data_IF_044018507452
#
_entry.id   IF_044018507452
#
_cell.length_a   1.000
_cell.length_b   1.000
_cell.length_c   1.000
_cell.angle_alpha   90.00
_cell.angle_beta   90.00
_cell.angle_gamma   90.00
#
_symmetry.space_group_name_H-M   'P 1'
#
loop_
_entity.id
_entity.type
_entity.pdbx_description
1 polymer ?
#
# COMPACT_ATOMS: atom_id res chain seq x y z
N UNK A 1 7.72 57.92 11.65
CA UNK A 1 8.47 57.51 11.60
C UNK A 1 8.54 56.12 10.74
N UNK A 2 8.13 56.23 9.24
CA UNK A 2 8.64 56.62 8.18
C UNK A 2 10.07 56.25 8.20
N UNK A 3 10.61 55.07 7.52
CA UNK A 3 11.47 54.93 6.49
C UNK A 3 11.24 53.90 5.48
N UNK A 4 10.93 54.41 4.20
CA UNK A 4 11.24 53.86 2.75
C UNK A 4 12.78 54.53 2.71
N UNK A 5 13.15 53.59 1.90
CA UNK A 5 14.38 53.70 1.04
C UNK A 5 13.76 53.54 -0.10
N UNK A 6 13.24 54.59 -1.27
CA UNK A 6 13.20 54.60 -2.52
C UNK A 6 15.03 54.56 -3.04
N UNK A 7 15.10 54.40 -4.03
CA UNK A 7 15.31 54.98 -5.45
C UNK A 7 16.64 54.26 -6.12
N UNK A 8 16.88 54.27 -7.64
CA UNK A 8 16.26 53.77 -8.99
C UNK A 8 16.80 53.90 -9.78
N UNK A 9 15.98 52.87 -11.26
CA UNK A 9 16.79 53.26 -12.06
C UNK A 9 17.58 51.90 -12.24
N UNK A 10 17.33 50.92 -13.98
CA UNK A 10 16.67 51.03 -14.72
C UNK A 10 16.55 49.38 -15.67
N UNK A 11 16.14 49.22 -16.73
CA UNK A 11 15.51 47.95 -17.58
C UNK A 11 16.94 47.44 -17.90
N UNK A 12 17.30 46.17 -17.99
CA UNK A 12 18.50 45.35 -18.51
C UNK A 12 17.36 44.07 -18.97
N UNK A 13 16.87 45.07 -20.64
CA UNK A 13 16.68 43.90 -21.76
C UNK A 13 17.39 42.46 -21.59
N UNK A 14 17.09 41.56 -21.33
CA UNK A 14 17.80 40.18 -21.34
C UNK A 14 16.87 39.31 -22.29
N UNK A 15 17.71 39.04 -23.33
CA UNK A 15 17.16 38.78 -24.76
C UNK A 15 16.77 37.26 -24.47
N UNK A 16 14.96 36.90 -24.86
CA UNK A 16 14.29 35.68 -24.67
C UNK A 16 14.99 34.45 -25.75
N UNK A 17 16.21 34.28 -25.28
CA UNK A 17 16.70 32.37 -25.99
C UNK A 17 15.48 31.72 -25.62
N UNK A 18 14.74 31.59 -27.39
CA UNK A 18 13.55 30.63 -26.96
C UNK A 18 14.53 29.02 -26.63
N UNK A 19 14.04 28.57 -25.46
CA UNK A 19 13.97 27.15 -25.75
C UNK A 19 12.15 26.95 -25.59
N UNK A 20 11.94 26.34 -26.39
CA UNK A 20 10.27 25.74 -26.83
C UNK A 20 10.36 24.34 -25.84
N UNK A 21 9.95 24.52 -24.72
CA UNK A 21 9.21 23.73 -23.74
C UNK A 21 8.35 22.54 -24.46
N UNK A 22 8.84 22.01 -25.05
CA UNK A 22 8.09 20.62 -25.99
C UNK A 22 7.25 20.22 -25.28
N UNK A 23 6.20 21.31 -24.73
CA UNK A 23 4.92 20.69 -23.61
C UNK A 23 4.26 19.86 -24.47
N UNK A 24 4.78 18.66 -24.45
CA UNK A 24 3.65 17.26 -25.16
C UNK A 24 4.69 15.94 -25.43
N UNK A 25 4.18 15.09 -23.92
CA UNK A 25 4.67 13.98 -23.59
C UNK A 25 4.18 13.32 -22.59
N UNK A 26 3.23 13.71 -21.71
CA UNK A 26 2.36 13.29 -20.83
C UNK A 26 1.48 12.21 -21.85
N UNK A 27 1.57 10.99 -21.31
CA UNK A 27 1.43 9.63 -21.97
C UNK A 27 0.35 9.85 -21.40
N UNK A 28 -0.80 11.06 -23.11
CA UNK A 28 -2.18 10.02 -23.31
C UNK A 28 -2.54 8.70 -22.91
N UNK A 29 -3.16 8.21 -21.57
CA UNK A 29 -3.71 7.20 -21.66
C UNK A 29 -4.45 7.01 -22.70
N UNK A 30 -4.27 6.12 -23.49
CA UNK A 30 -5.44 5.86 -24.35
C UNK A 30 -6.57 5.17 -23.69
N UNK A 31 -7.75 6.06 -23.87
CA UNK A 31 -9.21 5.18 -23.38
C UNK A 31 -9.27 3.71 -23.93
N UNK A 32 -9.37 3.51 -25.10
CA UNK A 32 -8.74 1.49 -25.19
C UNK A 32 -8.02 0.91 -24.24
N UNK A 33 -7.17 1.45 -23.73
CA UNK A 33 -6.44 0.38 -22.72
C UNK A 33 -7.12 1.06 -21.10
N UNK A 34 -7.66 1.69 -21.17
CA UNK A 34 -8.23 1.70 -19.80
C UNK A 34 -9.28 1.05 -19.43
N UNK A 35 -9.97 0.29 -20.02
CA UNK A 35 -10.63 -0.97 -19.62
C UNK A 35 -10.23 -1.99 -19.12
N UNK A 36 -9.17 -2.72 -20.21
CA UNK A 36 -8.59 -4.17 -19.55
C UNK A 36 -7.68 -4.01 -18.28
N UNK A 37 -7.18 -2.43 -17.77
CA UNK A 37 -6.34 -1.86 -16.81
C UNK A 37 -7.47 -1.64 -15.57
N UNK A 38 -9.01 -0.97 -15.80
CA UNK A 38 -9.96 -1.19 -14.67
C UNK A 38 -10.27 -2.92 -14.08
N UNK A 39 -10.06 -3.69 -14.66
CA UNK A 39 -10.85 -5.12 -14.98
C UNK A 39 -10.01 -5.95 -14.30
N UNK A 40 -8.26 -4.97 -14.28
CA UNK A 40 -7.42 -6.28 -13.59
C UNK A 40 -7.14 -5.46 -12.43
N UNK A 41 -7.27 -4.19 -12.16
CA UNK A 41 -6.89 -3.52 -10.82
C UNK A 41 -8.65 -4.23 -9.86
N UNK A 42 -9.72 -3.95 -10.63
CA UNK A 42 -10.80 -4.68 -9.66
C UNK A 42 -10.68 -6.38 -9.69
N UNK A 43 -9.87 -7.18 -10.54
CA UNK A 43 -9.50 -8.66 -9.59
C UNK A 43 -8.84 -8.36 -8.96
N UNK A 44 -7.73 -7.95 -8.46
CA UNK A 44 -6.69 -7.31 -7.84
C UNK A 44 -7.29 -6.94 -6.45
N UNK A 45 -8.23 -6.41 -6.19
CA UNK A 45 -9.16 -6.07 -5.18
C UNK A 45 -9.85 -6.98 -4.81
N UNK A 46 -10.53 -7.84 -5.54
CA UNK A 46 -11.41 -9.15 -5.11
C UNK A 46 -10.56 -9.79 -4.56
N UNK A 47 -8.89 -10.28 -5.21
CA UNK A 47 -8.13 -11.27 -4.48
C UNK A 47 -7.75 -11.08 -3.55
N UNK A 48 -7.67 -9.78 -2.58
CA UNK A 48 -7.35 -8.96 -1.69
C UNK A 48 -8.03 -8.99 -0.56
N UNK A 49 -9.43 -8.47 -1.31
CA UNK A 49 -10.76 -8.48 0.05
C UNK A 49 -10.52 -9.55 0.16
N UNK A 50 -10.64 -10.91 -0.58
CA UNK A 50 -11.26 -12.52 -0.52
C UNK A 50 -10.36 -13.14 0.86
N UNK A 51 -8.74 -12.59 0.38
CA UNK A 51 -7.37 -13.18 1.35
C UNK A 51 -7.39 -12.67 2.74
N UNK A 52 -8.05 -10.95 3.01
CA UNK A 52 -8.46 -10.27 3.87
C UNK A 52 -9.58 -10.92 5.08
N UNK A 53 -10.42 -10.97 4.02
CA UNK A 53 -12.01 -11.93 4.70
C UNK A 53 -11.67 -12.95 5.17
N UNK A 54 -11.08 -13.98 4.65
CA UNK A 54 -10.23 -15.22 4.97
C UNK A 54 -10.04 -15.30 6.06
N UNK A 55 -8.70 -14.39 6.41
CA UNK A 55 -7.76 -14.55 7.16
C UNK A 55 -8.59 -13.74 8.78
N UNK A 56 -9.56 -12.70 8.50
CA UNK A 56 -9.74 -12.12 9.73
C UNK A 56 -11.25 -13.16 10.33
N UNK A 57 -11.83 -14.44 8.80
CA UNK A 57 -13.07 -15.21 9.74
C UNK A 57 -12.01 -16.63 10.27
N UNK A 58 -10.36 -16.43 10.14
CA UNK A 58 -9.61 -17.33 10.86
C UNK A 58 -9.56 -17.29 12.70
N UNK A 59 -9.06 -15.48 12.48
CA UNK A 59 -9.23 -14.64 13.14
C UNK A 59 -10.08 -14.88 14.62
N UNK A 60 -11.29 -14.78 13.87
CA UNK A 60 -12.22 -14.82 14.70
C UNK A 60 -13.26 -16.40 15.22
N UNK A 61 -13.19 -17.46 14.30
CA UNK A 61 -13.30 -18.84 14.58
C UNK A 61 -12.49 -19.42 16.14
N UNK A 62 -11.02 -19.15 15.87
CA UNK A 62 -10.20 -19.74 16.57
C UNK A 62 -10.08 -21.57 16.33
N UNK A 63 -10.80 -21.98 16.47
CA UNK A 63 -11.03 -23.47 16.00
C UNK A 63 -11.21 -23.90 14.16
N UNK A 64 -11.06 -24.74 14.06
CA UNK A 64 -10.94 -25.45 12.85
C UNK A 64 -12.02 -25.44 12.18
N UNK A 65 -12.88 -26.15 12.93
CA UNK A 65 -14.22 -26.60 12.51
C UNK A 65 -15.07 -25.44 12.23
N UNK A 66 -15.04 -24.87 12.54
CA UNK A 66 -15.71 -23.72 12.70
C UNK A 66 -15.79 -22.89 11.58
N UNK A 67 -13.97 -22.41 11.66
CA UNK A 67 -13.51 -21.75 10.45
C UNK A 67 -13.71 -22.21 8.90
N UNK A 68 -14.01 -23.59 9.11
CA UNK A 68 -14.01 -24.61 7.66
C UNK A 68 -15.74 -24.02 7.07
N UNK A 69 -16.80 -24.18 8.08
CA UNK A 69 -18.22 -23.62 7.60
C UNK A 69 -17.93 -22.47 7.22
N UNK A 70 -17.58 -21.76 7.94
CA UNK A 70 -17.92 -19.98 7.93
C UNK A 70 -16.87 -19.89 6.55
N UNK A 71 -15.74 -20.57 6.44
CA UNK A 71 -14.71 -19.94 5.19
C UNK A 71 -15.54 -20.71 3.78
N UNK A 72 -16.34 -21.59 3.68
CA UNK A 72 -17.15 -22.30 2.86
C UNK A 72 -19.08 -21.36 2.56
N UNK A 73 -19.16 -20.89 3.13
CA UNK A 73 -20.24 -19.70 3.04
C UNK A 73 -19.79 -18.51 2.19
N UNK A 74 -18.31 -17.25 3.63
CA UNK A 74 -17.89 -16.86 2.71
C UNK A 74 -17.78 -17.12 1.31
N UNK A 75 -16.82 -18.31 0.69
CA UNK A 75 -16.63 -18.64 -0.59
C UNK A 75 -17.92 -18.46 -1.67
N UNK A 76 -19.16 -19.14 -0.91
CA UNK A 76 -20.08 -18.79 -2.22
C UNK A 76 -20.74 -17.56 -1.62
N UNK A 77 -20.36 -16.76 -1.63
CA UNK A 77 -20.90 -15.57 -1.57
C UNK A 77 -20.31 -14.80 -2.20
N UNK A 78 -18.73 -15.13 -2.36
CA UNK A 78 -18.04 -14.50 -3.25
C UNK A 78 -18.44 -15.65 -5.21
N UNK A 79 -18.39 -16.42 -5.00
CA UNK A 79 -19.01 -17.40 -6.18
C UNK A 79 -20.33 -16.64 -6.42
N UNK A 80 -21.35 -16.62 -5.99
CA UNK A 80 -22.57 -16.00 -6.13
C UNK A 80 -22.26 -14.76 -7.51
N UNK A 81 -21.09 -14.07 -7.23
CA UNK A 81 -21.20 -12.36 -7.90
C UNK A 81 -19.76 -13.13 -8.96
N UNK A 82 -19.83 -14.18 -9.68
CA UNK A 82 -18.30 -14.14 -10.26
C UNK A 82 -18.62 -13.68 -11.33
N UNK A 83 -20.29 -14.18 -12.05
CA UNK A 83 -20.50 -14.10 -13.74
C UNK A 83 -20.54 -12.22 -13.89
N UNK A 84 -20.55 -11.38 -13.44
CA UNK A 84 -21.03 -10.30 -13.14
C UNK A 84 -19.84 -9.72 -14.15
N UNK A 85 -20.78 -9.11 -15.25
CA UNK A 85 -19.61 -8.61 -16.79
C UNK A 85 -19.82 -6.89 -16.36
N UNK A 86 -20.82 -6.32 -15.71
CA UNK A 86 -20.96 -4.79 -15.62
C UNK A 86 -20.11 -4.05 -15.19
N UNK A 87 -18.95 -3.73 -15.22
CA UNK A 87 -17.72 -2.82 -14.60
C UNK A 87 -18.23 -1.93 -13.11
N UNK A 88 -19.33 -0.87 -13.64
CA UNK A 88 -20.19 -0.31 -12.48
C UNK A 88 -20.49 -0.67 -11.03
N UNK A 89 -21.42 -2.07 -12.04
CA UNK A 89 -21.59 -3.05 -10.79
C UNK A 89 -20.94 -3.54 -10.04
N UNK A 90 -19.64 -4.43 -10.53
CA UNK A 90 -18.45 -4.58 -9.95
C UNK A 90 -17.81 -3.92 -8.88
N UNK A 91 -17.97 -2.62 -9.29
CA UNK A 91 -17.02 -1.66 -8.25
C UNK A 91 -18.12 -1.48 -7.33
N UNK A 92 -19.38 -1.12 -7.38
CA UNK A 92 -20.65 -1.39 -6.17
C UNK A 92 -20.36 -2.10 -5.32
N UNK A 93 -20.13 -4.06 -5.82
CA UNK A 93 -20.43 -4.80 -5.04
C UNK A 93 -18.75 -4.94 -4.08
N UNK A 94 -17.54 -4.39 -5.25
CA UNK A 94 -16.20 -4.38 -4.21
C UNK A 94 -16.43 -3.67 -3.07
N UNK A 95 -16.98 -2.01 -3.34
CA UNK A 95 -17.15 -1.21 -2.35
C UNK A 95 -18.03 -1.85 -1.59
N UNK A 96 -19.32 -2.38 -1.45
CA UNK A 96 -20.17 -2.97 -0.48
C UNK A 96 -19.49 -3.88 0.27
N UNK A 97 -17.99 -4.62 -0.60
CA UNK A 97 -17.77 -6.07 0.37
C UNK A 97 -16.47 -5.35 1.21
N UNK A 98 -16.16 -4.57 0.83
CA UNK A 98 -14.89 -3.61 1.21
C UNK A 98 -15.75 -2.82 3.06
N UNK A 99 -16.90 -2.43 2.91
CA UNK A 99 -17.96 -1.26 3.77
C UNK A 99 -18.05 -2.65 4.85
N UNK A 100 -18.58 -4.07 4.47
CA UNK A 100 -18.65 -5.16 5.22
C UNK A 100 -17.68 -5.69 6.23
N UNK A 101 -16.71 -6.03 5.45
CA UNK A 101 -15.26 -5.84 5.94
C UNK A 101 -14.78 -5.31 7.02
N UNK A 102 -14.64 -4.06 6.27
CA UNK A 102 -14.38 -3.01 7.71
C UNK A 102 -14.98 -2.83 9.33
N UNK A 103 -16.30 -3.23 8.99
CA UNK A 103 -17.15 -3.37 10.35
C UNK A 103 -16.91 -4.68 10.90
N UNK A 104 -16.44 -5.82 10.20
CA UNK A 104 -16.03 -6.92 11.05
C UNK A 104 -14.45 -6.85 11.35
N UNK A 105 -13.79 -6.21 10.67
CA UNK A 105 -12.64 -6.55 11.15
C UNK A 105 -12.17 -6.73 12.69
N UNK A 106 -11.22 -7.69 12.50
CA UNK A 106 -10.68 -8.32 13.76
C UNK A 106 -10.02 -6.91 14.27
N UNK A 107 -9.80 -6.62 15.63
CA UNK A 107 -9.30 -5.26 16.44
C UNK A 107 -7.69 -5.62 16.53
N UNK A 108 -7.38 -6.83 16.96
CA UNK A 108 -6.16 -7.38 17.20
C UNK A 108 -5.59 -8.81 16.44
N UNK A 109 -5.96 -8.59 14.73
CA UNK A 109 -5.57 -9.82 14.20
C UNK A 109 -4.57 -10.75 14.28
N UNK A 110 -4.06 -12.20 14.06
CA UNK A 110 -3.04 -12.82 14.17
C UNK A 110 -1.97 -11.89 12.94
N UNK A 111 -0.45 -11.55 13.65
CA UNK A 111 0.75 -11.83 13.31
C UNK A 111 1.55 -12.40 13.10
N UNK A 112 2.35 -13.17 12.28
CA UNK A 112 3.34 -13.94 12.76
C UNK A 112 4.52 -13.43 13.28
N UNK A 113 5.50 -13.96 14.41
CA UNK A 113 6.20 -13.50 15.03
C UNK A 113 6.82 -12.73 14.72
N UNK A 114 7.67 -13.00 13.33
CA UNK A 114 9.14 -12.38 12.80
C UNK A 114 8.22 -11.35 11.40
N UNK A 115 7.16 -11.09 11.20
CA UNK A 115 6.57 -9.83 10.23
C UNK A 115 6.72 -8.92 10.53
N UNK A 116 6.63 -8.07 10.71
CA UNK A 116 6.07 -6.12 10.75
C UNK A 116 4.81 -6.17 11.76
N UNK A 117 4.90 -5.87 13.03
CA UNK A 117 4.05 -6.44 13.64
C UNK A 117 3.89 -7.46 14.55
N UNK A 118 4.80 -8.56 14.76
CA UNK A 118 4.84 -9.67 15.40
C UNK A 118 5.96 -9.25 16.36
N UNK A 119 5.35 -10.15 17.65
CA UNK A 119 6.14 -10.46 18.96
C UNK A 119 7.45 -10.45 18.70
N UNK A 120 8.13 -11.35 17.77
CA UNK A 120 9.54 -11.31 17.35
C UNK A 120 10.56 -10.24 15.90
N UNK A 121 9.67 -9.01 15.89
CA UNK A 121 9.84 -8.03 14.73
C UNK A 121 11.27 -7.86 15.07
N UNK A 122 12.05 -7.48 14.18
CA UNK A 122 13.45 -7.00 14.68
C UNK A 122 13.90 -7.14 15.62
N UNK A 123 14.40 -8.23 16.23
CA UNK A 123 14.20 -8.90 17.56
C UNK A 123 15.74 -9.19 18.05
N UNK A 124 16.77 -9.38 16.70
CA UNK A 124 18.02 -9.30 16.22
C UNK A 124 18.33 -8.86 15.03
N UNK A 125 18.22 -7.60 14.60
CA UNK A 125 19.00 -7.15 13.54
C UNK A 125 20.12 -7.29 13.03
N UNK A 126 20.70 -7.44 11.87
CA UNK A 126 21.96 -7.25 11.21
C UNK A 126 22.83 -6.34 11.81
N UNK A 127 23.64 -6.25 12.77
CA UNK A 127 24.73 -4.70 12.59
C UNK A 127 24.74 -4.06 11.51
N UNK A 128 24.38 -2.62 11.82
CA UNK A 128 24.72 -1.82 10.91
C UNK A 128 26.22 -1.90 10.10
N UNK A 129 26.57 -1.91 8.97
CA UNK A 129 28.23 -1.21 8.02
C UNK A 129 28.81 -0.63 8.69
N UNK A 130 30.01 -1.23 9.20
CA UNK A 130 30.99 -0.70 9.87
C UNK A 130 30.69 -0.24 11.50
N UNK A 131 29.99 -1.03 12.23
CA UNK A 131 30.56 -1.73 13.26
C UNK A 131 31.04 -3.14 13.53
N UNK A 132 31.96 -3.08 13.83
CA UNK A 132 33.22 -4.42 14.37
C UNK A 132 32.88 -4.16 15.84
N UNK A 133 33.16 -5.90 16.24
CA UNK A 133 32.68 -6.43 17.12
C UNK A 133 34.02 -7.07 17.90
N UNK A 134 34.86 -6.02 18.61
CA UNK A 134 36.12 -6.16 18.86
C UNK A 134 36.08 -7.25 20.49
N UNK A 135 36.60 -8.16 20.24
CA UNK A 135 36.48 -9.72 21.29
C UNK A 135 37.39 -9.60 21.95
N UNK A 136 38.90 -8.51 21.77
CA UNK A 136 39.90 -8.79 22.79
C UNK A 136 40.14 -7.08 23.88
N UNK A 137 38.85 -6.49 24.07
CA UNK A 137 38.75 -5.19 24.97
C UNK A 137 38.99 -5.36 26.27
N UNK A 138 40.15 -4.45 26.29
CA UNK A 138 41.04 -4.76 27.69
C UNK A 138 42.17 -5.56 27.44
N UNK A 139 42.51 -6.36 27.06
CA UNK A 139 43.62 -7.24 26.55
C UNK A 139 44.28 -6.65 25.16
N UNK A 140 43.91 -5.45 24.82
CA UNK A 140 44.81 -4.54 23.67
C UNK A 140 46.12 -4.82 23.76
N UNK A 141 46.87 -4.27 25.32
CA UNK A 141 48.74 -4.25 25.27
C UNK A 141 49.00 -5.63 25.89
N UNK A 142 48.45 -6.98 25.28
CA UNK A 142 48.61 -8.15 25.53
C UNK A 142 48.72 -8.75 24.99
N UNK A 143 49.98 -9.34 23.83
CA UNK A 143 49.91 -10.34 22.76
C UNK A 143 50.31 -11.49 23.18
#
# INVERSE_FOLDING_TARGET
MLFFKSFPYGPNFFPITGSSKTFSSVPLIRPEAEYPRRRAAQKERVRILYRRALKDTLNWAVHRHIFYRDASDLREKFNANQDVEDVDRIDKLIAHGEAEYDKWRHPDPYIVPWAPGGSKFCRNPTPPAGIEIVYNYGQEDNP
#
